data_IF_078527247158
#
_entry.id   IF_078527247158
#
_cell.length_a   1.000
_cell.length_b   1.000
_cell.length_c   1.000
_cell.angle_alpha   90.00
_cell.angle_beta   90.00
_cell.angle_gamma   90.00
#
_symmetry.space_group_name_H-M   'P 1'
#
loop_
_entity.id
_entity.type
_entity.pdbx_description
1 polymer ?
#
# COMPACT_ATOMS: atom_id res chain seq x y z
N UNK A 1 0.41 20.92 30.72
CA UNK A 1 -1.30 21.07 29.39
C UNK A 1 -0.35 20.80 28.12
N UNK A 2 0.34 22.25 27.66
CA UNK A 2 0.94 21.88 26.42
C UNK A 2 2.08 20.72 26.21
N UNK A 3 2.46 19.93 27.35
CA UNK A 3 3.75 18.97 27.11
C UNK A 3 2.05 17.53 26.66
N UNK A 4 1.15 17.44 26.99
CA UNK A 4 0.33 16.41 26.46
C UNK A 4 -0.13 16.17 25.35
N UNK A 5 -0.19 17.28 24.63
CA UNK A 5 -1.29 17.57 23.36
C UNK A 5 0.62 17.68 22.29
N UNK A 6 1.44 17.99 22.68
CA UNK A 6 2.91 18.63 21.90
C UNK A 6 3.44 16.67 21.98
N UNK A 7 2.82 15.91 22.67
CA UNK A 7 3.41 14.58 22.97
C UNK A 7 2.23 13.73 22.22
N UNK A 8 1.03 14.33 21.80
CA UNK A 8 0.09 13.19 20.63
C UNK A 8 0.84 13.62 19.33
N UNK A 9 0.92 15.14 19.13
CA UNK A 9 1.15 15.52 18.02
C UNK A 9 2.67 14.77 17.49
N UNK A 10 3.89 14.64 18.72
CA UNK A 10 5.01 13.89 17.93
C UNK A 10 4.09 12.30 17.53
N UNK A 11 3.60 11.91 18.24
CA UNK A 11 3.79 10.31 17.93
C UNK A 11 2.26 10.73 16.52
N UNK A 12 1.39 11.00 16.79
CA UNK A 12 1.08 11.05 15.41
C UNK A 12 1.77 11.29 14.52
N UNK A 13 2.70 12.23 14.11
CA UNK A 13 3.62 12.78 12.84
C UNK A 13 4.87 11.52 12.99
N UNK A 14 4.80 10.68 13.79
CA UNK A 14 5.52 9.60 13.70
C UNK A 14 4.88 8.05 13.44
N UNK A 15 3.52 8.02 13.44
CA UNK A 15 3.10 7.29 12.44
C UNK A 15 2.74 7.44 10.95
N UNK A 16 2.16 8.57 10.66
CA UNK A 16 2.40 9.58 9.44
C UNK A 16 3.32 8.90 8.83
N UNK A 17 4.73 9.04 9.32
CA UNK A 17 5.87 8.93 8.63
C UNK A 17 6.31 7.06 8.58
N UNK A 18 5.39 6.76 9.00
CA UNK A 18 5.64 5.58 9.16
C UNK A 18 4.53 4.29 7.57
N UNK A 19 3.50 5.65 8.17
CA UNK A 19 2.72 5.01 7.01
C UNK A 19 3.31 5.33 5.57
N UNK A 20 3.69 6.09 5.49
CA UNK A 20 4.86 6.93 3.81
C UNK A 20 5.71 5.71 3.84
N UNK A 21 6.05 5.42 4.52
CA UNK A 21 7.10 4.10 4.27
C UNK A 21 6.46 3.49 3.88
N UNK A 22 5.49 3.04 4.82
CA UNK A 22 4.91 1.47 4.27
C UNK A 22 4.45 1.94 2.96
N UNK A 23 3.96 2.48 2.34
CA UNK A 23 3.06 3.16 1.14
C UNK A 23 4.22 3.37 -0.09
N UNK A 24 5.58 3.34 0.32
CA UNK A 24 6.37 3.47 -0.48
C UNK A 24 6.91 1.87 -1.33
N UNK A 25 6.95 1.56 0.00
CA UNK A 25 7.55 -0.20 -0.26
C UNK A 25 6.11 -0.94 -1.01
N UNK A 26 5.18 -0.66 -0.28
CA UNK A 26 3.44 -1.22 -1.18
C UNK A 26 3.88 -1.16 -2.26
N UNK A 27 4.09 0.07 -2.85
CA UNK A 27 3.93 0.62 -4.30
C UNK A 27 5.02 -0.42 -5.28
N UNK A 28 6.11 -0.29 -4.38
CA UNK A 28 7.49 -1.26 -5.23
C UNK A 28 6.89 -2.87 -5.19
N UNK A 29 6.14 -3.43 -4.51
CA UNK A 29 5.61 -4.78 -4.17
C UNK A 29 4.13 -4.79 -5.64
N UNK A 30 3.30 -3.91 -5.83
CA UNK A 30 2.26 -3.65 -6.62
C UNK A 30 2.91 -3.72 -8.01
N UNK A 31 4.16 -2.60 -8.02
CA UNK A 31 4.78 -2.77 -9.48
C UNK A 31 5.18 -4.41 -9.83
N UNK A 32 5.86 -4.92 -9.15
CA UNK A 32 6.22 -6.34 -9.08
C UNK A 32 5.53 -6.94 -9.47
N UNK A 33 4.01 -6.89 -8.81
CA UNK A 33 2.82 -7.50 -8.74
C UNK A 33 2.52 -7.68 -10.53
N UNK A 34 2.62 -6.71 -10.71
CA UNK A 34 1.96 -5.84 -12.33
C UNK A 34 2.91 -6.30 -13.48
N UNK A 35 4.15 -6.55 -13.34
CA UNK A 35 5.01 -7.18 -14.01
C UNK A 35 5.33 -8.39 -14.51
N UNK A 36 5.29 -9.32 -12.89
CA UNK A 36 4.61 -10.54 -13.02
C UNK A 36 3.63 -11.56 -13.68
N UNK A 37 2.81 -10.43 -13.38
CA UNK A 37 1.15 -10.52 -13.87
C UNK A 37 1.11 -10.56 -15.58
N UNK A 38 1.69 -9.33 -16.24
CA UNK A 38 1.72 -9.41 -17.41
C UNK A 38 3.12 -9.94 -18.56
N UNK A 39 3.74 -10.51 -17.59
CA UNK A 39 4.02 -11.63 -18.22
C UNK A 39 3.25 -12.78 -18.36
N UNK A 40 2.95 -13.72 -17.34
CA UNK A 40 1.90 -14.72 -17.73
C UNK A 40 1.11 -14.27 -18.33
N UNK A 41 0.25 -13.20 -18.70
CA UNK A 41 -0.92 -12.82 -19.13
C UNK A 41 -0.33 -12.70 -20.94
N UNK A 42 0.88 -12.57 -21.06
CA UNK A 42 1.37 -12.06 -22.26
C UNK A 42 0.68 -13.57 -23.75
N UNK A 43 0.37 -12.29 -24.44
CA UNK A 43 -0.68 -13.45 -25.79
C UNK A 43 0.60 -13.77 -26.34
N UNK A 44 0.03 -15.20 -27.02
CA UNK A 44 1.14 -16.00 -28.10
C UNK A 44 1.41 -14.76 -28.87
N UNK A 45 2.32 -15.07 -29.63
CA UNK A 45 3.38 -14.20 -31.17
C UNK A 45 2.50 -14.23 -32.76
N UNK A 46 1.47 -13.20 -32.75
CA UNK A 46 1.18 -13.04 -33.82
C UNK A 46 1.59 -13.22 -35.39
N UNK A 47 1.08 -13.82 -35.71
CA UNK A 47 1.99 -14.52 -36.98
C UNK A 47 1.13 -13.51 -38.33
N UNK A 48 1.05 -12.24 -37.99
CA UNK A 48 0.50 -11.14 -38.72
C UNK A 48 1.47 -10.67 -39.90
N UNK A 49 2.76 -10.71 -39.55
CA UNK A 49 3.71 -10.28 -40.67
C UNK A 49 4.72 -11.21 -41.60
N UNK A 50 4.41 -11.15 -42.84
CA UNK A 50 4.98 -11.80 -43.47
C UNK A 50 6.34 -12.18 -43.18
N UNK A 51 7.07 -11.76 -42.45
CA UNK A 51 8.68 -11.75 -42.54
C UNK A 51 9.01 -12.80 -41.06
N UNK A 52 7.89 -12.51 -40.16
CA UNK A 52 7.87 -13.04 -39.08
C UNK A 52 6.89 -15.12 -39.41
N UNK A 53 6.46 -15.06 -40.01
CA UNK A 53 5.81 -16.58 -40.62
C UNK A 53 6.82 -16.44 -41.32
N UNK A 54 7.65 -16.33 -42.39
CA UNK A 54 9.07 -16.93 -43.25
C UNK A 54 9.96 -17.64 -42.03
N UNK A 55 10.43 -16.70 -41.03
CA UNK A 55 11.27 -17.20 -40.10
C UNK A 55 10.63 -18.33 -39.34
N UNK A 56 9.60 -18.48 -38.74
CA UNK A 56 8.94 -19.33 -38.27
C UNK A 56 8.92 -20.97 -38.94
N UNK A 57 8.45 -20.48 -40.18
CA UNK A 57 9.20 -21.40 -41.40
C UNK A 57 9.93 -22.35 -41.40
N UNK A 58 10.90 -21.27 -41.54
CA UNK A 58 12.19 -21.38 -42.12
C UNK A 58 13.11 -22.35 -40.98
N UNK A 59 12.46 -22.29 -39.23
CA UNK A 59 12.98 -23.10 -38.32
C UNK A 59 11.99 -24.26 -37.48
N UNK A 60 11.16 -24.50 -38.83
CA UNK A 60 10.04 -25.09 -38.23
C UNK A 60 10.43 -26.49 -37.57
N UNK A 61 11.25 -27.00 -37.02
CA UNK A 61 11.26 -28.41 -35.95
C UNK A 61 9.87 -27.86 -34.91
N UNK A 62 9.26 -29.08 -35.13
CA UNK A 62 8.28 -29.53 -33.97
C UNK A 62 8.77 -28.56 -32.41
N UNK A 63 9.90 -28.81 -31.77
CA UNK A 63 9.85 -28.33 -30.52
C UNK A 63 9.66 -26.62 -30.59
N UNK A 64 10.42 -26.12 -31.69
CA UNK A 64 10.27 -24.27 -32.19
C UNK A 64 8.87 -23.92 -32.35
N UNK A 65 8.03 -24.89 -32.97
CA UNK A 65 6.98 -24.14 -33.44
C UNK A 65 5.49 -24.60 -31.90
N UNK A 66 6.05 -25.86 -31.44
CA UNK A 66 5.45 -25.70 -29.80
C UNK A 66 5.61 -24.18 -28.91
N UNK A 67 7.28 -23.93 -29.70
CA UNK A 67 7.28 -22.92 -28.08
C UNK A 67 6.95 -21.20 -28.51
N UNK A 68 6.69 -21.17 -29.96
CA UNK A 68 6.27 -19.91 -30.37
C UNK A 68 4.66 -20.16 -30.44
N UNK A 69 4.35 -21.04 -30.14
CA UNK A 69 2.90 -21.51 -29.86
C UNK A 69 2.47 -20.99 -28.90
N UNK A 70 3.34 -21.25 -27.37
CA UNK A 70 2.97 -20.76 -26.43
C UNK A 70 3.74 -19.38 -25.97
N UNK A 71 3.36 -18.90 -26.67
CA UNK A 71 4.11 -17.79 -27.12
C UNK A 71 5.29 -17.09 -26.14
N UNK A 72 6.49 -18.23 -26.71
CA UNK A 72 7.77 -17.53 -26.30
C UNK A 72 7.78 -17.76 -25.09
N UNK A 73 6.68 -18.07 -24.35
CA UNK A 73 7.33 -18.49 -22.78
C UNK A 73 8.07 -19.66 -22.41
N UNK A 74 8.66 -19.91 -21.76
CA UNK A 74 9.80 -21.25 -21.07
C UNK A 74 8.93 -21.04 -19.51
N UNK A 75 8.44 -22.74 -19.34
CA UNK A 75 7.75 -23.03 -18.28
C UNK A 75 8.79 -22.92 -17.11
N UNK A 76 10.11 -22.51 -17.25
CA UNK A 76 10.56 -21.87 -16.06
C UNK A 76 10.26 -20.62 -15.80
N UNK A 77 10.07 -19.29 -16.51
CA UNK A 77 9.93 -18.19 -16.40
C UNK A 77 8.67 -18.19 -15.62
N UNK A 78 7.93 -19.01 -16.64
CA UNK A 78 6.10 -19.10 -15.75
C UNK A 78 5.95 -19.64 -14.59
N UNK A 79 6.89 -20.88 -13.83
CA UNK A 79 7.39 -20.57 -12.80
C UNK A 79 8.03 -19.98 -12.01
N UNK A 80 8.70 -19.40 -12.02
CA UNK A 80 8.95 -18.05 -11.53
C UNK A 80 8.10 -16.95 -11.47
N UNK A 81 7.72 -16.65 -12.32
CA UNK A 81 6.63 -15.30 -11.82
C UNK A 81 5.70 -15.75 -11.40
N UNK A 82 4.83 -16.76 -11.09
CA UNK A 82 4.04 -17.46 -10.60
C UNK A 82 4.57 -17.62 -9.10
N UNK A 83 5.82 -17.58 -8.56
CA UNK A 83 6.42 -17.64 -7.53
C UNK A 83 6.33 -16.07 -6.91
N UNK A 84 6.86 -15.24 -7.69
CA UNK A 84 6.62 -13.82 -7.56
C UNK A 84 5.86 -13.13 -7.37
N UNK A 85 4.02 -13.28 -7.74
CA UNK A 85 3.10 -13.28 -7.85
C UNK A 85 2.75 -13.55 -6.30
N UNK A 86 3.08 -14.32 -6.07
CA UNK A 86 2.73 -15.23 -4.58
C UNK A 86 3.11 -14.18 -3.37
N UNK A 87 4.71 -14.11 -3.83
CA UNK A 87 5.34 -13.26 -2.20
C UNK A 87 4.87 -11.85 -2.62
N UNK A 88 4.51 -11.54 -4.49
CA UNK A 88 3.86 -9.77 -3.84
C UNK A 88 2.45 -9.83 -3.50
N UNK A 89 1.98 -11.10 -3.59
CA UNK A 89 0.53 -10.98 -2.98
C UNK A 89 0.41 -11.48 -1.67
N UNK A 90 1.23 -11.88 -1.02
CA UNK A 90 1.44 -12.32 0.57
C UNK A 90 2.11 -11.01 1.17
N UNK A 91 2.85 -10.34 0.65
CA UNK A 91 3.22 -9.14 1.05
C UNK A 91 2.47 -7.68 0.80
N UNK A 92 2.01 -7.64 0.10
CA UNK A 92 0.52 -6.64 -0.64
C UNK A 92 -0.58 -6.72 1.02
N UNK A 93 -0.58 -8.22 0.90
CA UNK A 93 -1.79 -8.79 2.18
C UNK A 93 -1.36 -7.99 3.70
N UNK A 94 -0.12 -8.71 3.88
CA UNK A 94 0.90 -7.48 4.88
C UNK A 94 0.67 -6.49 5.26
N UNK A 95 1.40 -5.56 3.79
CA UNK A 95 1.34 -4.06 3.76
C UNK A 95 -0.14 -3.54 4.32
N UNK A 96 -1.65 -4.38 3.81
CA UNK A 96 -2.67 -3.30 3.81
C UNK A 96 -3.14 -3.80 5.44
N UNK A 97 -2.79 -4.76 6.13
CA UNK A 97 -2.91 -5.00 7.36
C UNK A 97 -2.38 -4.16 8.78
N UNK A 98 -1.29 -3.53 8.28
CA UNK A 98 -0.11 -2.87 8.67
C UNK A 98 -0.88 -1.21 8.18
N UNK A 99 -1.24 -1.22 7.49
CA UNK A 99 -1.36 0.11 6.80
C UNK A 99 -3.19 0.59 7.83
N UNK A 100 -4.10 -0.44 7.57
CA UNK A 100 -5.13 -0.32 8.76
C UNK A 100 -4.86 -0.09 10.42
N UNK A 101 -3.86 -0.88 10.57
CA UNK A 101 -3.32 -0.76 12.21
C UNK A 101 -3.03 0.38 12.28
N UNK A 102 -1.91 1.38 11.46
CA UNK A 102 -1.86 2.57 11.71
C UNK A 102 -2.24 3.33 11.46
N UNK A 103 -3.63 3.61 10.44
CA UNK A 103 -5.28 4.39 10.45
C UNK A 103 -5.58 4.34 11.68
N UNK A 104 -5.76 2.86 12.14
CA UNK A 104 -6.57 2.89 13.33
C UNK A 104 -5.80 3.83 14.31
N UNK A 105 -4.27 3.47 14.57
CA UNK A 105 -3.32 4.76 15.54
C UNK A 105 -3.76 6.28 15.51
N UNK A 106 -3.76 6.48 14.35
CA UNK A 106 -4.06 7.65 13.71
C UNK A 106 -5.41 8.18 14.22
N UNK A 107 -6.47 7.89 14.27
CA UNK A 107 -7.60 7.81 14.09
C UNK A 107 -7.39 8.06 16.38
N UNK A 108 -6.83 7.12 16.95
CA UNK A 108 -7.22 7.37 18.27
C UNK A 108 -6.16 8.26 18.71
N UNK A 109 -5.39 8.78 17.98
CA UNK A 109 -4.07 10.12 18.74
C UNK A 109 -4.95 11.18 18.19
N UNK A 110 -6.20 11.42 17.40
CA UNK A 110 -7.04 12.36 17.24
C UNK A 110 -7.98 12.25 18.35
N UNK A 111 -9.25 11.64 18.27
CA UNK A 111 -9.75 11.20 19.54
C UNK A 111 -8.99 11.93 21.36
N UNK A 112 -8.22 10.98 21.28
CA UNK A 112 -7.34 11.77 22.31
C UNK A 112 -7.02 13.02 22.59
N UNK A 113 -6.61 13.80 21.54
CA UNK A 113 -6.42 15.00 21.76
C UNK A 113 -7.36 16.20 21.45
N UNK A 114 -8.51 15.58 20.86
CA UNK A 114 -10.08 16.27 21.12
C UNK A 114 -10.36 15.71 22.22
N UNK A 115 -10.21 14.88 23.17
CA UNK A 115 -10.58 14.86 24.62
C UNK A 115 -9.83 16.13 25.37
N UNK A 116 -8.81 16.24 25.14
CA UNK A 116 -7.62 17.07 25.57
C UNK A 116 -7.95 18.62 25.43
N UNK A 117 -8.32 18.66 24.53
CA UNK A 117 -9.50 19.94 23.91
C UNK A 117 -10.75 20.71 24.34
N UNK A 118 -11.47 19.42 24.61
CA UNK A 118 -12.73 19.60 25.11
C UNK A 118 -12.74 19.64 26.72
N UNK A 119 -12.20 18.96 27.45
CA UNK A 119 -11.75 19.39 28.87
C UNK A 119 -10.83 20.35 29.43
N UNK A 120 -10.68 20.67 28.40
CA UNK A 120 -9.57 22.13 28.58
C UNK A 120 -10.59 23.62 28.36
N UNK A 121 -12.18 23.30 27.54
CA UNK A 121 -12.91 24.16 27.76
C UNK A 121 -13.75 24.64 28.40
N UNK A 122 -14.15 23.15 29.91
CA UNK A 122 -15.16 23.08 30.20
C UNK A 122 -14.45 23.82 31.71
N UNK A 123 -13.38 23.50 31.95
CA UNK A 123 -12.27 24.27 32.69
C UNK A 123 -12.13 25.74 32.77
N UNK A 124 -12.06 26.47 31.45
CA UNK A 124 -12.65 27.75 31.42
C UNK A 124 -13.88 28.17 32.26
N UNK A 125 -14.63 27.60 31.58
CA UNK A 125 -16.12 28.58 32.08
C UNK A 125 -16.57 28.22 33.47
N UNK A 126 -16.12 27.08 34.13
CA UNK A 126 -16.28 27.08 35.66
C UNK A 126 -15.31 28.02 36.53
N UNK A 127 -14.55 28.74 36.09
CA UNK A 127 -13.46 29.76 36.47
C UNK A 127 -14.29 31.07 36.58
N UNK A 128 -15.18 31.10 35.34
CA UNK A 128 -16.00 32.42 35.28
C UNK A 128 -17.52 32.23 36.02
N UNK A 129 -17.99 31.15 36.31
CA UNK A 129 -19.25 30.94 37.34
C UNK A 129 -18.60 31.51 38.89
N UNK A 130 -17.42 31.13 39.30
CA UNK A 130 -17.17 31.18 40.65
C UNK A 130 -17.01 32.61 40.98
N UNK A 131 -16.49 33.25 39.74
CA UNK A 131 -15.80 35.11 39.98
C UNK A 131 -16.86 35.67 40.26
N UNK A 132 -18.41 35.27 39.63
CA UNK A 132 -19.44 36.11 39.42
C UNK A 132 -20.45 35.88 41.17
N UNK A 133 -20.21 34.96 41.58
CA UNK A 133 -20.68 34.57 43.24
C UNK A 133 -19.81 35.59 44.37
N UNK A 134 -18.68 36.19 44.17
CA UNK A 134 -18.11 37.18 44.66
C UNK A 134 -18.25 38.55 44.91
N UNK A 135 -19.39 39.02 44.13
CA UNK A 135 -19.72 40.68 44.19
C UNK A 135 -21.24 40.83 44.23
N UNK A 136 -21.54 40.62 45.58
CA UNK A 136 -22.81 41.12 46.27
C UNK A 136 -22.89 41.24 47.89
N UNK A 137 -22.36 42.33 48.01
CA UNK A 137 -22.20 42.70 49.52
C UNK A 137 -23.41 43.62 50.15
#
# INVERSE_FOLDING_TARGET
MEDGIVQIYADFMTRVTKFEELGTLGSTLLVSFQRALGFLQRPPVKKTSTLVESIIKAHGTKRFLSYVEAGCKNIHDDVQNVGKLQTCHLGLQDHMKKAETIISELQHFLDDAALIVQTTEEQDEDVISSADSCTVF
#
